data_IF_852005831368
#
_entry.id   IF_852005831368
#
_cell.length_a   1.000
_cell.length_b   1.000
_cell.length_c   1.000
_cell.angle_alpha   90.00
_cell.angle_beta   90.00
_cell.angle_gamma   90.00
#
_symmetry.space_group_name_H-M   'P 1'
#
loop_
_entity.id
_entity.type
_entity.pdbx_description
1 polymer ?
#
# COMPACT_ATOMS: atom_id res chain seq x y z
N UNK A 1 69.75 45.64 -14.06
CA UNK A 1 68.94 45.26 -13.69
C UNK A 1 68.04 46.02 -14.30
N UNK A 2 67.14 45.67 -15.43
CA UNK A 2 65.76 45.55 -15.62
C UNK A 2 65.31 44.80 -16.49
N UNK A 3 64.74 43.82 -16.43
CA UNK A 3 63.85 43.58 -15.71
C UNK A 3 62.58 42.45 -16.62
N UNK A 4 63.02 41.13 -16.02
CA UNK A 4 62.26 39.84 -16.86
C UNK A 4 60.65 40.07 -16.46
N UNK A 5 59.67 40.46 -17.01
CA UNK A 5 58.18 40.06 -17.31
C UNK A 5 57.61 40.41 -18.69
N UNK A 6 57.80 39.56 -19.04
CA UNK A 6 56.88 39.70 -20.50
C UNK A 6 56.92 38.08 -21.21
N UNK A 7 56.89 36.77 -20.73
CA UNK A 7 56.95 35.93 -21.21
C UNK A 7 55.13 35.16 -20.84
N UNK A 8 55.45 35.28 -19.50
CA UNK A 8 54.29 34.31 -19.37
C UNK A 8 52.56 33.88 -19.26
N UNK A 9 52.29 35.21 -20.11
CA UNK A 9 51.18 35.28 -20.36
C UNK A 9 50.59 35.02 -22.13
N UNK A 10 51.26 34.79 -22.63
CA UNK A 10 51.03 34.22 -24.49
C UNK A 10 50.97 33.01 -24.60
N UNK A 11 51.68 32.19 -23.72
CA UNK A 11 51.63 30.89 -23.65
C UNK A 11 50.13 30.17 -23.04
N UNK A 12 49.57 30.30 -22.38
CA UNK A 12 48.56 29.96 -21.58
C UNK A 12 47.13 30.16 -22.62
N UNK A 13 47.36 30.66 -23.88
CA UNK A 13 46.19 30.35 -25.10
C UNK A 13 46.31 28.84 -25.64
N UNK A 14 47.57 28.50 -25.88
CA UNK A 14 47.34 26.99 -26.35
C UNK A 14 45.99 26.25 -26.54
N UNK A 15 45.27 26.69 -27.77
CA UNK A 15 44.60 25.79 -28.59
C UNK A 15 44.04 24.23 -27.83
N UNK A 16 42.83 24.77 -27.08
CA UNK A 16 41.83 23.77 -27.45
C UNK A 16 41.60 23.74 -29.08
N UNK A 17 42.12 23.05 -30.07
CA UNK A 17 41.82 22.97 -31.78
C UNK A 17 40.81 21.59 -30.73
N UNK A 18 39.54 21.91 -30.51
CA UNK A 18 38.50 20.40 -30.45
C UNK A 18 38.10 20.50 -32.04
N UNK A 19 38.82 19.01 -32.49
CA UNK A 19 37.80 18.64 -33.76
C UNK A 19 36.22 18.59 -33.71
N UNK A 20 35.64 19.20 -34.10
CA UNK A 20 34.07 19.29 -34.42
C UNK A 20 34.16 18.26 -34.96
N UNK A 21 33.57 17.15 -34.36
CA UNK A 21 33.18 16.14 -35.15
C UNK A 21 31.90 15.80 -35.58
N UNK A 22 31.38 15.98 -37.10
CA UNK A 22 29.96 15.75 -37.21
C UNK A 22 29.79 14.65 -37.13
N UNK A 23 28.89 14.04 -36.30
CA UNK A 23 28.37 12.61 -36.53
C UNK A 23 27.17 12.44 -37.28
N UNK A 24 26.38 12.13 -38.44
CA UNK A 24 25.29 12.08 -38.66
C UNK A 24 24.88 10.36 -38.06
N UNK A 25 23.89 11.39 -37.23
CA UNK A 25 22.73 10.98 -36.53
C UNK A 25 21.76 10.03 -36.78
N UNK A 26 21.33 10.23 -38.24
CA UNK A 26 20.74 9.46 -39.12
C UNK A 26 20.89 8.17 -39.20
N UNK A 27 21.80 7.36 -39.17
CA UNK A 27 21.36 5.88 -39.33
C UNK A 27 21.36 5.73 -37.95
N UNK A 28 22.12 6.26 -37.08
CA UNK A 28 21.49 5.71 -35.46
C UNK A 28 20.25 6.06 -35.33
N UNK A 29 19.89 6.71 -35.63
CA UNK A 29 18.00 7.20 -35.72
C UNK A 29 17.08 6.32 -35.52
N UNK A 30 17.38 5.92 -37.09
CA UNK A 30 16.96 4.55 -38.25
C UNK A 30 17.01 3.51 -37.09
N UNK A 31 18.05 2.93 -36.50
CA UNK A 31 18.73 1.31 -36.17
C UNK A 31 17.66 1.53 -34.94
N UNK A 32 17.86 2.84 -33.72
CA UNK A 32 17.18 2.65 -32.80
C UNK A 32 15.22 3.32 -33.01
N UNK A 33 14.82 3.48 -34.09
CA UNK A 33 13.25 3.54 -34.47
C UNK A 33 12.95 1.38 -34.17
N UNK A 34 13.50 1.11 -35.47
CA UNK A 34 13.82 0.01 -35.96
C UNK A 34 14.03 -1.00 -34.30
N UNK A 35 14.77 -0.42 -33.52
CA UNK A 35 14.80 -1.01 -32.56
C UNK A 35 13.63 -1.51 -31.75
N UNK A 36 12.93 0.01 -31.56
CA UNK A 36 11.63 0.13 -30.79
C UNK A 36 10.66 -0.49 -31.71
N UNK A 37 10.63 -0.87 -32.59
CA UNK A 37 9.06 -1.28 -33.70
C UNK A 37 9.61 -2.99 -33.51
N UNK A 38 10.45 -2.95 -33.44
CA UNK A 38 10.57 -4.66 -33.01
C UNK A 38 10.23 -4.84 -31.44
N UNK A 39 10.37 -3.89 -30.53
CA UNK A 39 10.37 -4.10 -29.01
C UNK A 39 8.23 -3.88 -28.83
N UNK A 40 7.96 -2.74 -29.61
CA UNK A 40 6.34 -2.80 -29.71
C UNK A 40 5.79 -4.10 -30.67
N UNK A 41 5.84 -4.80 -31.62
CA UNK A 41 5.64 -5.71 -32.12
C UNK A 41 5.39 -7.18 -31.33
N UNK A 42 7.12 -7.39 -30.63
CA UNK A 42 6.81 -8.33 -29.45
C UNK A 42 6.36 -8.17 -28.25
N UNK A 43 5.95 -6.62 -27.83
CA UNK A 43 4.77 -6.41 -26.65
C UNK A 43 3.25 -6.86 -27.44
N UNK A 44 3.00 -6.60 -28.23
CA UNK A 44 1.76 -6.75 -29.11
C UNK A 44 1.76 -8.37 -29.03
N UNK A 45 1.97 -9.03 -29.34
CA UNK A 45 2.36 -10.34 -29.69
C UNK A 45 1.89 -11.15 -27.82
N UNK A 46 2.83 -10.40 -27.03
CA UNK A 46 2.61 -10.75 -25.99
C UNK A 46 1.12 -10.55 -25.44
N UNK A 47 0.46 -9.56 -25.71
CA UNK A 47 -0.53 -8.86 -25.08
C UNK A 47 -1.63 -9.43 -25.84
N UNK A 48 -1.52 -9.98 -26.53
CA UNK A 48 -2.48 -10.67 -27.62
C UNK A 48 -2.40 -12.39 -26.53
N UNK A 49 -1.55 -12.75 -26.16
CA UNK A 49 -1.24 -13.62 -26.01
C UNK A 49 -2.10 -13.78 -24.59
N UNK A 50 -1.72 -12.83 -23.39
CA UNK A 50 -2.35 -12.27 -22.56
C UNK A 50 -3.75 -12.20 -22.29
N UNK A 51 -4.43 -11.96 -23.31
CA UNK A 51 -5.76 -11.64 -23.57
C UNK A 51 -6.38 -12.46 -24.15
N UNK A 52 -5.73 -13.40 -24.89
CA UNK A 52 -6.52 -14.78 -25.16
C UNK A 52 -6.40 -15.62 -24.18
N UNK A 53 -5.36 -16.00 -22.87
CA UNK A 53 -5.38 -16.57 -21.56
C UNK A 53 -6.78 -15.48 -20.53
N UNK A 54 -6.97 -14.37 -20.58
CA UNK A 54 -7.77 -13.76 -19.51
C UNK A 54 -9.44 -14.30 -20.14
N UNK A 55 -9.32 -13.99 -21.33
CA UNK A 55 -11.20 -13.81 -22.02
C UNK A 55 -11.19 -15.11 -22.71
N UNK A 56 -10.75 -15.43 -22.88
CA UNK A 56 -10.88 -17.30 -23.23
C UNK A 56 -10.66 -18.35 -22.09
N UNK A 57 -9.19 -18.67 -22.06
CA UNK A 57 -8.63 -19.51 -21.72
C UNK A 57 -9.40 -20.10 -20.48
N UNK A 58 -8.46 -19.15 -19.45
CA UNK A 58 -9.50 -18.59 -18.33
C UNK A 58 -11.01 -19.17 -18.07
N UNK A 59 -12.00 -18.63 -18.67
CA UNK A 59 -13.20 -18.19 -18.52
C UNK A 59 -13.73 -19.73 -18.81
N UNK A 60 -13.14 -20.19 -19.91
CA UNK A 60 -13.60 -21.68 -20.69
C UNK A 60 -12.95 -23.09 -19.24
N UNK A 61 -11.69 -22.62 -19.31
CA UNK A 61 -11.77 -22.89 -17.48
C UNK A 61 -12.16 -23.56 -16.75
N UNK A 62 -12.68 -22.01 -16.39
CA UNK A 62 -13.54 -22.33 -14.67
C UNK A 62 -15.20 -22.62 -15.60
N UNK A 63 -15.54 -22.74 -17.18
CA UNK A 63 -17.14 -23.34 -16.95
C UNK A 63 -16.72 -24.81 -17.05
N UNK A 64 -15.86 -25.29 -17.50
CA UNK A 64 -15.38 -26.93 -17.61
C UNK A 64 -15.42 -27.35 -16.35
N UNK A 65 -14.63 -26.89 -15.75
CA UNK A 65 -14.29 -27.50 -14.07
C UNK A 65 -15.77 -27.30 -13.34
N UNK A 66 -16.58 -25.94 -13.21
CA UNK A 66 -17.97 -26.11 -12.78
C UNK A 66 -19.17 -27.32 -13.45
N UNK A 67 -18.55 -27.08 -14.76
CA UNK A 67 -19.64 -28.53 -15.31
C UNK A 67 -18.94 -29.97 -15.06
N UNK A 68 -17.97 -30.02 -15.06
CA UNK A 68 -17.73 -31.48 -14.44
C UNK A 68 -17.15 -31.82 -13.21
N UNK A 69 -17.02 -30.93 -12.83
CA UNK A 69 -17.36 -31.25 -11.14
C UNK A 69 -17.68 -30.36 -10.15
N UNK A 70 -18.70 -30.21 -10.78
CA UNK A 70 -19.60 -29.27 -10.34
C UNK A 70 -20.43 -29.62 -9.10
N UNK A 71 -20.80 -31.52 -8.40
CA UNK A 71 -21.05 -32.26 -7.34
C UNK A 71 -19.79 -31.07 -6.21
N UNK A 72 -18.49 -32.14 -6.66
CA UNK A 72 -17.77 -31.86 -5.66
C UNK A 72 -17.09 -30.36 -5.01
N UNK A 73 -17.38 -29.43 -5.92
CA UNK A 73 -17.26 -27.81 -5.86
C UNK A 73 -18.19 -27.89 -4.79
N UNK A 74 -19.70 -27.98 -5.36
CA UNK A 74 -20.73 -27.95 -4.35
C UNK A 74 -20.23 -28.51 -2.95
N UNK A 75 -20.09 -29.28 -2.49
CA UNK A 75 -19.67 -30.31 -1.46
C UNK A 75 -18.55 -29.66 -0.92
N UNK A 76 -17.75 -28.46 -1.49
CA UNK A 76 -16.67 -28.00 -1.14
C UNK A 76 -17.09 -26.78 -0.28
N UNK A 77 -17.85 -26.32 -1.14
CA UNK A 77 -18.78 -24.95 -0.62
C UNK A 77 -19.23 -25.45 1.02
N UNK A 78 -20.34 -26.77 1.08
CA UNK A 78 -20.68 -26.87 2.06
C UNK A 78 -20.11 -27.12 2.88
N UNK A 79 -19.24 -27.55 3.11
CA UNK A 79 -17.94 -27.77 3.80
C UNK A 79 -17.27 -26.89 4.86
N UNK A 80 -17.05 -25.58 3.76
CA UNK A 80 -16.41 -24.86 4.22
C UNK A 80 -17.32 -23.59 4.88
N UNK A 81 -18.39 -23.33 4.37
CA UNK A 81 -19.70 -23.06 5.32
C UNK A 81 -19.87 -23.43 6.79
N UNK A 82 -20.10 -24.82 6.99
CA UNK A 82 -19.73 -25.19 7.80
C UNK A 82 -18.83 -24.94 8.71
N UNK A 83 -17.55 -25.17 8.47
CA UNK A 83 -16.27 -24.70 9.12
C UNK A 83 -16.22 -23.44 9.34
N UNK A 84 -16.67 -22.71 9.06
CA UNK A 84 -16.51 -21.08 8.84
C UNK A 84 -17.81 -21.29 10.38
N UNK A 85 -18.71 -21.42 10.47
CA UNK A 85 -20.01 -21.54 11.09
C UNK A 85 -19.40 -22.01 12.66
N UNK A 86 -18.78 -23.58 12.20
CA UNK A 86 -17.94 -23.74 13.78
C UNK A 86 -16.97 -23.11 14.26
N UNK A 87 -16.16 -22.43 13.46
CA UNK A 87 -14.89 -21.32 14.29
C UNK A 87 -15.49 -20.32 14.41
N UNK A 88 -16.56 -19.72 14.55
CA UNK A 88 -17.63 -19.12 14.94
C UNK A 88 -18.04 -19.21 16.45
N UNK A 89 -18.29 -20.57 16.35
CA UNK A 89 -19.02 -20.87 17.70
C UNK A 89 -18.18 -21.46 18.35
N UNK A 90 -16.76 -21.91 18.14
CA UNK A 90 -15.54 -22.06 18.54
C UNK A 90 -14.80 -20.82 19.22
N UNK A 91 -14.76 -19.78 18.39
CA UNK A 91 -14.20 -18.65 18.84
C UNK A 91 -15.17 -17.74 19.73
N UNK A 92 -16.20 -17.81 19.82
CA UNK A 92 -17.64 -17.30 20.71
C UNK A 92 -17.40 -17.72 21.98
N UNK A 93 -17.29 -19.23 22.18
CA UNK A 93 -16.88 -20.12 23.20
C UNK A 93 -16.33 -19.54 24.18
N UNK A 94 -14.68 -19.39 23.06
CA UNK A 94 -13.05 -18.97 23.97
C UNK A 94 -13.51 -17.90 24.25
N UNK A 95 -14.17 -17.01 23.87
CA UNK A 95 -14.62 -15.54 24.20
C UNK A 95 -15.34 -15.51 25.80
N UNK A 96 -16.77 -16.44 25.65
CA UNK A 96 -17.12 -16.37 26.94
C UNK A 96 -16.08 -17.05 27.98
N UNK A 97 -15.14 -18.37 27.70
CA UNK A 97 -14.25 -18.74 28.68
C UNK A 97 -13.17 -17.68 29.40
N UNK A 98 -12.80 -17.14 28.12
CA UNK A 98 -12.11 -15.90 28.47
C UNK A 98 -12.59 -14.64 29.70
N UNK A 99 -13.79 -14.53 29.40
CA UNK A 99 -14.90 -13.62 30.26
C UNK A 99 -14.85 -14.12 31.86
N UNK A 100 -14.46 -15.36 32.30
CA UNK A 100 -14.57 -15.76 33.58
C UNK A 100 -15.63 -17.06 33.64
N UNK A 101 -15.93 -17.94 32.33
CA UNK A 101 -16.28 -19.32 32.69
C UNK A 101 -15.07 -20.13 32.64
N UNK A 102 -14.91 -20.85 33.54
CA UNK A 102 -13.82 -21.52 33.72
C UNK A 102 -13.91 -23.17 32.97
N UNK A 103 -15.53 -23.68 32.88
CA UNK A 103 -16.10 -24.79 32.32
C UNK A 103 -16.64 -24.20 30.81
N UNK A 104 -16.08 -25.28 30.47
CA UNK A 104 -16.40 -24.96 28.66
C UNK A 104 -17.70 -25.76 28.27
N UNK A 105 -18.25 -26.00 29.10
CA UNK A 105 -19.69 -26.97 28.69
C UNK A 105 -20.48 -25.37 29.74
N UNK A 106 -20.46 -25.09 30.40
CA UNK A 106 -21.23 -24.14 30.68
C UNK A 106 -21.13 -22.42 29.87
N UNK A 107 -19.91 -22.57 29.51
CA UNK A 107 -19.22 -21.03 27.90
C UNK A 107 -20.29 -21.97 26.91
N UNK A 108 -20.49 -23.02 26.63
CA UNK A 108 -21.13 -23.13 25.20
C UNK A 108 -22.66 -23.11 25.61
N UNK A 109 -23.07 -23.69 26.65
CA UNK A 109 -24.79 -23.03 27.17
C UNK A 109 -25.14 -22.17 26.66
N UNK A 110 -24.14 -20.90 26.78
CA UNK A 110 -24.21 -19.63 27.46
C UNK A 110 -24.30 -18.96 26.18
N UNK A 111 -23.70 -19.25 25.02
CA UNK A 111 -23.34 -19.37 23.87
C UNK A 111 -24.59 -19.41 23.19
N UNK A 112 -24.78 -20.74 23.00
CA UNK A 112 -26.15 -21.19 22.20
C UNK A 112 -27.59 -20.23 23.18
N UNK A 113 -27.81 -20.47 23.94
CA UNK A 113 -28.13 -19.56 24.88
C UNK A 113 -28.37 -17.88 23.89
N UNK A 114 -27.55 -17.24 24.31
CA UNK A 114 -27.22 -15.73 23.27
C UNK A 114 -28.15 -15.97 21.53
N UNK A 115 -27.46 -16.64 20.93
CA UNK A 115 -27.75 -16.86 19.86
C UNK A 115 -28.96 -17.62 19.52
N UNK A 116 -30.39 -17.98 20.49
CA UNK A 116 -31.15 -17.96 20.51
C UNK A 116 -32.04 -17.21 20.72
N UNK A 117 -31.60 -16.13 21.82
CA UNK A 117 -31.82 -15.32 22.03
C UNK A 117 -31.26 -13.57 21.75
N UNK A 118 -30.82 -13.31 20.42
CA UNK A 118 -30.05 -12.46 20.66
C UNK A 118 -30.62 -11.08 21.95
N UNK A 119 -32.05 -10.62 21.76
CA UNK A 119 -32.84 -9.33 23.01
C UNK A 119 -31.54 -9.69 24.15
N UNK A 120 -31.51 -10.37 24.57
CA UNK A 120 -31.17 -11.24 25.54
C UNK A 120 -29.02 -10.38 26.03
N UNK A 121 -28.70 -10.44 24.65
CA UNK A 121 -27.76 -10.11 24.91
C UNK A 121 -26.80 -8.45 24.44
N UNK A 122 -28.29 -7.54 24.50
CA UNK A 122 -28.44 -5.79 24.70
C UNK A 122 -28.24 -5.75 26.70
N UNK A 123 -28.86 -6.78 27.45
CA UNK A 123 -28.49 -6.84 28.79
C UNK A 123 -27.39 -7.20 29.72
N UNK A 124 -25.88 -6.95 28.98
CA UNK A 124 -24.81 -7.98 29.97
C UNK A 124 -24.86 -6.65 31.10
N UNK A 125 -24.55 -7.22 32.07
CA UNK A 125 -24.35 -6.36 33.25
C UNK A 125 -22.44 -5.90 32.76
N UNK A 126 -22.27 -4.55 32.52
CA UNK A 126 -20.95 -4.07 32.51
C UNK A 126 -19.91 -5.02 33.21
N UNK A 127 -18.85 -5.24 32.96
CA UNK A 127 -17.79 -6.21 33.79
C UNK A 127 -17.61 -4.92 34.95
N UNK A 128 -17.49 -5.50 36.51
CA UNK A 128 -17.42 -4.94 37.43
C UNK A 128 -16.00 -4.36 37.11
N UNK A 129 -15.25 -3.65 36.56
CA UNK A 129 -14.25 -2.62 35.95
C UNK A 129 -13.47 -2.56 37.27
N UNK A 130 -12.56 -3.58 37.39
CA UNK A 130 -11.23 -4.00 37.67
C UNK A 130 -10.25 -3.05 37.22
N UNK A 131 -10.41 -1.57 37.55
CA UNK A 131 -9.71 -0.84 37.54
C UNK A 131 -7.99 -0.87 37.29
N UNK A 132 -7.69 -1.39 36.77
CA UNK A 132 -6.16 -1.34 36.40
C UNK A 132 -5.69 -0.13 35.52
N UNK A 133 -5.20 0.72 36.34
CA UNK A 133 -4.25 1.97 35.83
C UNK A 133 -4.09 1.81 34.34
N UNK A 134 -3.80 2.91 33.07
CA UNK A 134 -2.81 3.25 32.15
C UNK A 134 -3.16 3.99 31.45
N UNK A 135 -4.13 4.84 31.67
CA UNK A 135 -3.77 6.36 30.91
C UNK A 135 -4.18 7.57 32.01
N UNK A 136 -3.05 8.38 32.05
CA UNK A 136 -2.92 9.53 32.35
C UNK A 136 -3.98 10.43 31.97
N UNK A 137 -4.98 10.12 33.29
CA UNK A 137 -6.69 10.95 33.51
C UNK A 137 -5.73 11.80 34.38
N UNK A 138 -5.32 13.30 33.91
CA UNK A 138 -5.11 14.22 34.90
C UNK A 138 -6.11 14.70 35.58
N UNK A 139 -6.56 14.08 36.85
CA UNK A 139 -7.31 14.45 37.82
C UNK A 139 -7.63 16.03 37.68
N UNK A 140 -8.93 16.49 37.69
CA UNK A 140 -9.26 17.73 37.67
C UNK A 140 -8.76 18.70 38.86
N UNK A 141 -8.42 19.83 39.20
CA UNK A 141 -7.76 20.68 39.90
C UNK A 141 -9.27 20.83 41.16
N UNK A 142 -10.45 20.49 40.96
CA UNK A 142 -11.68 20.04 41.66
C UNK A 142 -11.43 18.27 42.39
N UNK A 143 -11.04 17.79 41.88
CA UNK A 143 -10.60 16.30 41.85
C UNK A 143 -9.64 16.14 42.91
N UNK A 144 -8.26 17.06 42.75
CA UNK A 144 -7.20 17.03 43.68
C UNK A 144 -7.92 17.64 44.87
N UNK A 145 -8.53 18.81 45.07
CA UNK A 145 -9.29 19.53 46.07
C UNK A 145 -9.78 18.89 47.04
N UNK A 146 -10.95 18.14 46.66
CA UNK A 146 -11.48 16.78 47.55
C UNK A 146 -10.80 15.82 48.28
N UNK A 147 -9.46 15.06 47.57
CA UNK A 147 -8.97 14.67 48.18
C UNK A 147 -7.60 14.93 48.96
N UNK A 148 -7.04 16.55 49.08
CA UNK A 148 -6.78 17.32 50.05
C UNK A 148 -7.48 17.34 51.32
N UNK A 149 -8.85 17.87 51.28
CA UNK A 149 -9.69 17.50 51.85
C UNK A 149 -9.98 16.63 52.82
N UNK A 150 -10.03 15.31 52.13
CA UNK A 150 -10.05 14.10 52.98
C UNK A 150 -8.79 13.77 54.01
N UNK A 151 -7.95 14.12 53.22
CA UNK A 151 -6.37 13.76 53.91
C UNK A 151 -5.92 14.96 54.72
N UNK A 152 -6.42 16.31 54.61
CA UNK A 152 -6.21 17.00 55.72
C UNK A 152 -7.01 16.84 57.16
N UNK A 153 -8.50 16.29 56.84
CA UNK A 153 -9.25 15.72 57.41
C UNK A 153 -9.02 14.46 58.66
N UNK A 154 -8.49 13.73 57.77
CA UNK A 154 -7.91 12.32 58.63
C UNK A 154 -6.90 12.25 59.24
N UNK A 155 -5.52 12.95 58.55
CA UNK A 155 -4.06 13.23 58.80
C UNK A 155 -4.01 14.19 60.42
N UNK A 156 -4.73 15.35 59.99
CA UNK A 156 -4.08 16.68 60.67
C UNK A 156 -5.61 16.55 61.63
N UNK A 157 -6.78 15.96 61.37
CA UNK A 157 -7.77 16.33 62.16
C UNK A 157 -8.56 17.61 62.89
N UNK A 158 -8.12 18.09 61.10
CA UNK A 158 -8.38 19.93 61.56
C UNK A 158 -9.38 19.39 60.48
N UNK A 159 -10.70 20.97 60.70
CA UNK A 159 -11.86 20.79 59.41
C UNK A 159 -11.15 22.03 58.75
N UNK A 160 -11.33 21.85 57.39
CA UNK A 160 -10.47 22.53 56.09
C UNK A 160 -10.88 23.99 56.30
N UNK A 161 -12.19 24.23 56.33
CA UNK A 161 -12.75 25.57 56.07
C UNK A 161 -12.70 26.40 57.74
N UNK A 162 -11.73 26.25 58.09
CA UNK A 162 -11.37 26.72 59.38
C UNK A 162 -9.80 27.21 59.22
N UNK A 163 -8.57 26.64 58.13
CA UNK A 163 -7.47 27.13 57.63
C UNK A 163 -7.71 28.84 56.91
N UNK A 164 -6.87 29.33 57.36
CA UNK A 164 -6.91 31.00 56.53
C UNK A 164 -6.34 30.69 55.28
N UNK A 165 -7.26 31.09 54.41
CA UNK A 165 -6.71 30.84 52.59
C UNK A 165 -5.20 30.73 52.29
N UNK A 166 -4.41 31.48 53.13
CA UNK A 166 -3.11 31.72 52.52
C UNK A 166 -2.34 30.37 52.95
N UNK A 167 -2.77 30.03 54.25
CA UNK A 167 -2.23 28.66 55.14
C UNK A 167 -2.60 27.18 53.81
N UNK A 168 -3.96 27.33 53.99
CA UNK A 168 -5.05 26.89 53.20
C UNK A 168 -4.26 26.35 51.20
N UNK A 169 -4.09 27.80 50.84
CA UNK A 169 -3.39 27.46 49.50
C UNK A 169 -1.83 27.14 49.40
N UNK A 170 -1.25 27.34 50.37
CA UNK A 170 0.26 27.08 50.54
C UNK A 170 0.59 25.24 51.13
N UNK A 171 -0.25 25.18 52.15
CA UNK A 171 -0.45 23.25 52.51
C UNK A 171 -0.93 22.30 51.15
N UNK A 172 -1.89 22.93 50.27
CA UNK A 172 -2.26 22.23 49.48
C UNK A 172 -1.83 22.39 48.35
N UNK A 173 -0.94 22.93 47.99
CA UNK A 173 0.46 23.38 47.06
C UNK A 173 1.60 22.24 47.67
N UNK A 174 1.78 22.16 48.89
CA UNK A 174 2.99 21.34 49.43
C UNK A 174 2.10 19.98 49.26
N UNK A 175 0.76 19.52 49.54
CA UNK A 175 0.21 18.12 49.61
C UNK A 175 0.23 17.21 47.77
N UNK A 176 -0.29 18.88 46.88
CA UNK A 176 -0.02 18.73 45.33
C UNK A 176 1.30 18.08 44.86
N UNK A 177 2.20 18.86 45.45
CA UNK A 177 3.63 18.26 45.02
C UNK A 177 4.54 17.08 45.77
N UNK A 178 3.70 16.45 47.01
CA UNK A 178 3.97 15.65 47.54
C UNK A 178 3.57 14.32 47.27
N UNK A 179 2.10 14.06 46.66
CA UNK A 179 1.03 12.91 46.77
C UNK A 179 2.06 12.90 44.84
N UNK A 180 1.67 13.91 44.28
CA UNK A 180 2.01 14.04 42.79
C UNK A 180 3.06 14.40 41.97
N UNK A 181 3.86 13.42 42.41
CA UNK A 181 5.79 14.02 41.76
C UNK A 181 5.16 14.65 40.77
N UNK A 182 5.00 16.17 40.86
CA UNK A 182 4.54 16.46 39.27
C UNK A 182 6.12 17.09 39.40
N UNK A 183 6.88 16.89 38.44
CA UNK A 183 8.38 17.42 37.30
C UNK A 183 7.87 19.10 37.51
N UNK A 184 9.01 19.41 37.12
CA UNK A 184 8.22 21.28 37.41
C UNK A 184 7.50 22.01 36.80
N UNK A 185 6.98 23.24 36.73
CA UNK A 185 6.24 23.72 35.60
C UNK A 185 7.12 24.38 34.33
N UNK A 186 6.57 24.14 33.34
CA UNK A 186 7.17 24.51 32.18
C UNK A 186 7.41 26.83 32.15
N UNK A 187 8.24 27.03 32.24
CA UNK A 187 8.32 28.56 32.48
C UNK A 187 8.46 28.84 30.87
N UNK A 188 8.21 30.01 30.04
CA UNK A 188 7.24 30.60 29.48
C UNK A 188 8.15 30.64 27.76
N UNK A 189 6.89 30.22 26.36
CA UNK A 189 7.80 30.30 25.33
C UNK A 189 8.28 31.62 25.34
N UNK A 190 9.76 31.81 24.65
CA UNK A 190 10.31 32.76 23.98
C UNK A 190 10.57 32.29 22.35
N UNK A 191 9.53 33.03 22.14
CA UNK A 191 9.71 33.36 20.54
C UNK A 191 10.78 34.18 20.42
N UNK A 192 11.28 33.28 18.72
CA UNK A 192 12.29 33.57 17.86
C UNK A 192 13.82 34.00 19.00
N UNK A 193 14.76 32.56 18.01
CA UNK A 193 16.22 32.36 18.11
C UNK A 193 16.65 31.44 17.18
N UNK A 194 15.96 31.30 16.36
CA UNK A 194 16.71 30.14 15.07
C UNK A 194 16.03 30.39 14.06
N UNK A 195 15.99 31.64 13.35
CA UNK A 195 16.23 32.11 11.88
C UNK A 195 17.18 33.22 11.53
N UNK A 196 18.15 33.69 12.43
CA UNK A 196 18.74 34.19 12.31
C UNK A 196 20.41 33.74 11.71
N UNK A 197 20.32 32.19 11.94
CA UNK A 197 21.84 31.37 11.61
C UNK A 197 21.49 30.58 10.82
N UNK A 198 20.48 30.49 10.01
CA UNK A 198 20.42 29.60 8.66
C UNK A 198 20.20 31.07 7.64
N UNK A 199 19.69 31.76 7.92
CA UNK A 199 20.09 32.63 6.44
C UNK A 199 20.97 33.52 6.11
N UNK A 200 22.61 32.89 7.10
CA UNK A 200 23.55 33.58 6.76
C UNK A 200 24.63 32.34 6.18
N UNK A 201 24.27 31.20 6.50
CA UNK A 201 24.48 30.13 5.30
C UNK A 201 24.39 29.89 4.10
N UNK A 202 23.30 30.19 3.61
CA UNK A 202 22.54 30.50 2.19
C UNK A 202 22.75 31.24 1.59
N UNK A 203 24.02 31.84 1.88
CA UNK A 203 24.14 33.51 1.43
C UNK A 203 25.58 33.54 0.50
N UNK A 204 26.10 32.19 0.36
CA UNK A 204 27.78 31.94 0.05
C UNK A 204 27.20 30.71 -1.08
N UNK A 205 26.37 30.12 -1.33
CA UNK A 205 26.45 29.14 -2.69
C UNK A 205 25.25 29.03 -2.98
N UNK A 206 25.50 30.44 -3.84
CA UNK A 206 24.79 30.67 -5.47
C UNK A 206 25.42 30.12 -6.36
N UNK A 207 25.98 28.99 -6.43
CA UNK A 207 26.07 29.16 -7.98
C UNK A 207 25.79 27.83 -8.66
N UNK A 208 24.94 28.01 -9.21
CA UNK A 208 24.57 27.14 -10.48
C UNK A 208 23.18 25.97 -10.09
N UNK A 209 22.39 26.61 -9.87
CA UNK A 209 20.45 25.63 -10.08
C UNK A 209 19.85 26.31 -10.79
N UNK A 210 19.63 25.22 -12.08
CA UNK A 210 18.52 25.72 -12.99
C UNK A 210 17.26 25.94 -12.81
N UNK A 211 17.23 27.35 -13.17
CA UNK A 211 15.89 27.89 -12.89
C UNK A 211 14.63 27.04 -12.91
N UNK A 212 13.61 27.04 -12.34
CA UNK A 212 12.14 26.35 -12.54
C UNK A 212 11.18 26.83 -13.96
N UNK A 213 11.21 27.86 -14.30
CA UNK A 213 11.26 28.70 -15.39
C UNK A 213 11.09 27.40 -16.91
N UNK A 214 12.73 27.22 -16.80
CA UNK A 214 13.64 26.16 -17.93
C UNK A 214 12.36 25.07 -18.15
N UNK A 215 11.98 24.11 -17.08
CA UNK A 215 11.95 22.92 -16.67
C UNK A 215 10.33 23.13 -17.56
N UNK A 216 9.21 24.35 -16.70
CA UNK A 216 8.23 24.93 -17.53
C UNK A 216 8.21 25.09 -19.16
N UNK A 217 9.25 25.48 -19.55
CA UNK A 217 9.66 26.19 -20.82
C UNK A 217 9.47 25.16 -21.91
N UNK A 218 10.41 23.63 -20.84
CA UNK A 218 10.70 22.15 -21.93
C UNK A 218 9.11 21.72 -21.75
N UNK A 219 8.79 21.63 -21.33
CA UNK A 219 7.34 20.91 -20.86
C UNK A 219 6.43 21.68 -22.01
N UNK A 220 6.21 23.15 -22.03
CA UNK A 220 5.27 23.80 -22.88
C UNK A 220 5.95 23.34 -24.15
N UNK A 221 7.08 23.78 -24.93
CA UNK A 221 7.47 23.22 -26.09
C UNK A 221 7.31 21.74 -26.04
N UNK A 222 7.66 20.92 -25.20
CA UNK A 222 7.09 19.36 -25.64
C UNK A 222 5.63 19.22 -26.18
N UNK A 223 4.99 19.51 -24.92
CA UNK A 223 3.37 19.27 -25.37
C UNK A 223 2.55 20.34 -26.47
N UNK A 224 3.15 21.70 -27.10
CA UNK A 224 2.93 22.41 -28.23
C UNK A 224 3.48 21.46 -29.87
N UNK A 225 4.59 20.36 -29.71
CA UNK A 225 4.82 19.89 -30.63
C UNK A 225 4.04 18.66 -30.45
N UNK A 226 3.50 18.55 -29.27
CA UNK A 226 2.54 17.32 -29.87
C UNK A 226 1.00 17.18 -29.79
N UNK A 227 1.05 18.87 -29.37
CA UNK A 227 -0.90 19.43 -29.80
C UNK A 227 -0.86 19.47 -31.15
N UNK A 228 0.34 19.56 -31.70
CA UNK A 228 0.33 20.16 -33.62
C UNK A 228 0.26 19.01 -34.09
N UNK A 229 0.92 17.60 -33.99
CA UNK A 229 0.67 16.38 -33.94
C UNK A 229 -0.82 15.85 -34.05
N UNK A 230 -1.13 15.31 -32.48
CA UNK A 230 -1.99 14.81 -31.64
C UNK A 230 -3.27 15.22 -31.85
N UNK A 231 -3.38 16.32 -31.83
CA UNK A 231 -4.58 17.28 -31.76
C UNK A 231 -6.16 16.91 -32.55
N UNK A 232 -6.74 16.52 -32.29
CA UNK A 232 -7.92 15.90 -32.81
C UNK A 232 -8.58 16.79 -34.02
N UNK A 233 -8.87 17.93 -33.30
CA UNK A 233 -9.08 18.84 -34.62
C UNK A 233 -8.25 19.70 -35.70
N UNK A 234 -7.01 18.72 -35.78
CA UNK A 234 -6.27 19.00 -37.01
C UNK A 234 -6.50 17.68 -37.72
N UNK A 235 -7.17 16.77 -37.57
CA UNK A 235 -7.65 15.34 -38.16
C UNK A 235 -8.60 14.65 -38.43
N UNK A 236 -8.84 15.05 -39.24
CA UNK A 236 -10.39 14.32 -39.69
C UNK A 236 -10.67 12.57 -39.87
N UNK A 237 -9.35 12.05 -39.20
CA UNK A 237 -9.29 10.32 -39.14
C UNK A 237 -9.80 10.35 -37.55
N UNK A 238 -11.20 9.76 -37.34
CA UNK A 238 -11.01 9.31 -36.15
C UNK A 238 -10.53 8.27 -35.32
N UNK A 239 -9.45 8.38 -35.30
CA UNK A 239 -8.58 6.82 -35.18
C UNK A 239 -8.59 7.25 -33.94
N UNK A 240 -8.98 5.75 -33.39
CA UNK A 240 -8.88 5.60 -31.33
C UNK A 240 -7.67 5.67 -30.73
N UNK A 241 -6.45 4.90 -30.91
CA UNK A 241 -5.21 5.19 -30.67
C UNK A 241 -5.12 5.89 -30.27
N UNK A 242 -5.47 7.59 -31.72
CA UNK A 242 -4.37 8.49 -31.40
C UNK A 242 -5.04 9.39 -30.70
N UNK A 243 -6.44 9.22 -30.48
CA UNK A 243 -7.10 10.09 -29.20
C UNK A 243 -6.70 9.53 -27.81
N UNK A 244 -6.65 8.49 -27.83
CA UNK A 244 -5.61 7.96 -26.59
C UNK A 244 -4.64 8.17 -25.96
N UNK A 245 -3.53 8.43 -27.01
CA UNK A 245 -2.36 9.52 -27.17
C UNK A 245 -2.56 10.56 -26.82
N UNK A 246 -3.17 11.63 -27.35
CA UNK A 246 -3.55 12.65 -26.88
C UNK A 246 -4.70 12.76 -25.15
N UNK A 247 -5.37 12.03 -25.03
CA UNK A 247 -5.62 11.76 -23.17
C UNK A 247 -4.54 11.80 -22.57
N UNK A 248 -3.40 10.98 -23.27
CA UNK A 248 -2.04 10.61 -22.28
C UNK A 248 -0.94 11.98 -22.13
N UNK A 249 -1.11 12.69 -23.13
CA UNK A 249 -0.51 14.02 -23.25
C UNK A 249 -0.78 15.03 -22.18
N UNK A 250 -2.44 14.53 -22.63
CA UNK A 250 -2.94 15.99 -20.85
C UNK A 250 -2.86 15.47 -20.24
N UNK A 251 -2.17 14.21 -19.63
CA UNK A 251 -2.45 13.92 -18.21
C UNK A 251 -0.72 14.05 -17.93
N UNK A 252 -0.14 13.52 -18.97
CA UNK A 252 1.51 13.69 -18.52
C UNK A 252 1.88 15.46 -18.37
N UNK A 253 1.10 16.35 -19.40
CA UNK A 253 0.98 17.61 -18.87
C UNK A 253 0.61 18.09 -17.87
N UNK A 254 -0.52 17.22 -17.26
CA UNK A 254 -0.75 18.26 -16.19
C UNK A 254 -0.24 17.80 -14.87
N UNK A 255 0.63 16.59 -14.46
CA UNK A 255 1.40 15.91 -14.18
C UNK A 255 2.89 16.89 -13.91
N UNK A 256 3.33 17.52 -15.22
CA UNK A 256 4.61 18.00 -15.39
C UNK A 256 5.24 17.12 -15.70
N UNK A 257 5.23 16.04 -15.89
CA UNK A 257 6.39 14.59 -16.44
C UNK A 257 6.98 14.70 -17.43
N UNK A 258 7.89 15.34 -18.03
CA UNK A 258 8.58 15.54 -19.15
C UNK A 258 9.29 14.33 -19.30
N UNK A 259 9.33 13.13 -18.32
CA UNK A 259 9.84 11.80 -19.41
C UNK A 259 9.02 11.29 -20.13
N UNK A 260 8.05 11.76 -19.09
CA UNK A 260 6.56 11.13 -19.96
C UNK A 260 6.28 11.85 -21.19
N UNK A 261 6.16 12.91 -21.37
CA UNK A 261 6.46 13.76 -22.65
C UNK A 261 7.20 13.64 -23.75
N UNK A 262 8.37 13.43 -23.45
CA UNK A 262 9.46 13.03 -24.48
C UNK A 262 9.33 11.27 -25.05
N UNK A 263 8.87 10.35 -23.97
CA UNK A 263 8.31 9.10 -24.30
C UNK A 263 7.05 9.05 -25.58
N UNK A 264 6.06 9.96 -25.19
CA UNK A 264 4.57 10.04 -25.97
C UNK A 264 5.52 10.68 -27.62
N UNK A 265 6.12 11.72 -27.63
CA UNK A 265 6.81 12.27 -28.82
C UNK A 265 7.79 11.10 -29.36
N UNK A 266 8.30 10.31 -28.64
CA UNK A 266 9.34 9.28 -29.65
C UNK A 266 8.34 8.26 -29.95
N UNK A 267 7.05 7.98 -29.26
CA UNK A 267 6.50 7.05 -29.44
C UNK A 267 5.35 7.81 -30.95
N UNK A 268 5.13 9.00 -30.81
CA UNK A 268 4.52 9.38 -32.22
C UNK A 268 4.64 9.69 -33.72
N UNK A 269 6.25 9.81 -33.35
CA UNK A 269 7.27 10.13 -34.47
C UNK A 269 7.71 8.64 -35.07
N UNK A 270 7.81 7.28 -34.12
CA UNK A 270 7.97 5.65 -34.80
C UNK A 270 6.73 5.77 -35.58
N UNK A 271 5.36 6.08 -34.95
CA UNK A 271 3.95 5.41 -35.84
C UNK A 271 3.99 6.47 -36.93
N UNK A 272 4.39 7.46 -37.05
CA UNK A 272 4.43 8.31 -38.41
C UNK A 272 5.75 8.14 -39.42
N UNK A 273 6.37 7.01 -38.98
CA UNK A 273 7.57 6.44 -39.59
C UNK A 273 8.45 7.99 -40.47
N UNK A 274 8.01 9.24 -39.82
CA UNK A 274 8.87 9.55 -39.60
C UNK A 274 9.70 10.05 -38.10
N UNK A 275 11.11 10.09 -38.05
CA UNK A 275 12.26 10.85 -37.22
C UNK A 275 12.40 11.87 -37.99
N UNK A 276 11.74 12.58 -36.83
CA UNK A 276 12.00 14.20 -36.94
C UNK A 276 13.33 14.73 -36.38
N UNK A 277 13.49 15.81 -36.79
CA UNK A 277 15.51 16.12 -36.37
C UNK A 277 14.78 16.23 -34.87
N UNK A 278 13.84 16.20 -34.00
CA UNK A 278 13.40 16.72 -32.47
C UNK A 278 13.89 15.41 -31.80
N UNK A 279 13.64 14.18 -32.44
CA UNK A 279 13.75 13.17 -31.40
C UNK A 279 15.20 12.77 -31.64
N UNK A 280 15.86 12.77 -30.01
CA UNK A 280 17.03 12.66 -29.86
C UNK A 280 16.66 11.08 -29.85
N UNK A 281 18.07 10.52 -30.28
CA UNK A 281 18.49 9.08 -30.09
C UNK A 281 18.62 8.37 -28.54
N UNK A 282 19.23 8.93 -27.96
CA UNK A 282 18.59 9.01 -26.04
C UNK A 282 17.24 8.52 -25.76
N UNK A 283 16.15 10.02 -26.69
CA UNK A 283 14.74 9.69 -26.62
C UNK A 283 13.97 8.24 -26.43
N UNK A 284 14.40 8.15 -27.70
CA UNK A 284 14.45 6.38 -28.73
C UNK A 284 14.89 5.42 -28.09
N UNK A 285 16.13 5.13 -27.48
CA UNK A 285 16.69 4.36 -26.27
C UNK A 285 15.69 4.01 -25.12
N UNK A 286 15.41 5.73 -24.44
CA UNK A 286 14.36 5.63 -23.48
C UNK A 286 13.50 4.81 -23.38
N UNK A 287 12.60 5.23 -24.44
CA UNK A 287 11.52 4.61 -24.91
C UNK A 287 11.57 2.96 -25.31
N UNK A 288 13.22 2.51 -25.73
CA UNK A 288 12.72 1.32 -25.89
C UNK A 288 13.46 0.35 -24.37
N UNK A 289 13.69 1.58 -23.53
CA UNK A 289 14.11 0.88 -22.27
C UNK A 289 12.63 0.90 -21.25
N UNK A 290 12.04 1.84 -22.03
CA UNK A 290 10.28 1.23 -21.20
C UNK A 290 9.55 -0.06 -22.09
N UNK A 291 9.61 0.00 -23.05
CA UNK A 291 8.74 -1.11 -23.58
C UNK A 291 9.59 -2.40 -23.41
N UNK A 292 11.26 -2.90 -23.31
CA UNK A 292 11.70 -3.72 -22.95
C UNK A 292 10.95 -4.31 -21.35
N UNK A 293 11.29 -3.04 -20.37
CA UNK A 293 10.39 -3.46 -18.91
C UNK A 293 9.21 -3.69 -18.97
N UNK A 294 8.24 -3.48 -19.94
CA UNK A 294 6.82 -3.59 -20.05
C UNK A 294 6.66 -4.75 -20.75
N UNK A 295 7.56 -5.31 -21.47
CA UNK A 295 7.29 -6.29 -22.00
C UNK A 295 7.72 -7.31 -21.16
N UNK A 296 9.15 -7.37 -20.16
CA UNK A 296 9.65 -8.21 -19.46
C UNK A 296 8.52 -8.27 -17.91
N UNK A 297 7.95 -7.35 -18.06
CA UNK A 297 6.85 -7.54 -16.95
C UNK A 297 6.03 -8.58 -17.37
N UNK A 298 4.98 -8.11 -18.49
CA UNK A 298 4.13 -8.92 -19.60
C UNK A 298 4.48 -10.52 -19.77
N UNK A 299 6.01 -10.47 -20.17
CA UNK A 299 6.70 -11.73 -19.84
C UNK A 299 6.52 -12.70 -18.96
N UNK A 300 6.61 -12.07 -17.65
CA UNK A 300 6.85 -12.92 -16.12
C UNK A 300 5.30 -12.85 -15.95
N UNK A 301 4.35 -12.19 -16.46
CA UNK A 301 3.29 -12.38 -16.34
C UNK A 301 2.79 -14.04 -16.95
N UNK A 302 3.12 -13.88 -18.13
CA UNK A 302 2.66 -15.04 -19.06
C UNK A 302 3.47 -16.04 -18.82
N UNK A 303 4.85 -15.83 -17.96
CA UNK A 303 5.21 -17.46 -17.67
C UNK A 303 4.40 -18.00 -15.90
N UNK A 304 4.15 -16.86 -15.38
CA UNK A 304 3.35 -17.73 -14.55
C UNK A 304 2.04 -17.80 -15.09
N UNK A 305 0.96 -17.44 -15.78
CA UNK A 305 0.68 -18.08 -16.53
C UNK A 305 0.18 -19.35 -17.21
N UNK A 306 1.68 -19.46 -17.60
CA UNK A 306 2.06 -21.11 -18.43
C UNK A 306 1.88 -22.12 -17.42
N UNK A 307 2.38 -21.86 -15.89
CA UNK A 307 2.23 -22.58 -14.88
C UNK A 307 0.48 -22.75 -14.71
N UNK A 308 -0.12 -22.20 -14.83
CA UNK A 308 -1.68 -22.48 -14.99
C UNK A 308 -2.41 -23.87 -15.54
N UNK A 309 -3.09 -24.13 -15.17
CA UNK A 309 -3.88 -25.64 -15.37
C UNK A 309 -5.02 -24.80 -16.71
N UNK A 310 -5.34 -23.80 -16.45
CA UNK A 310 -6.17 -22.88 -17.69
C UNK A 310 -5.29 -22.28 -18.77
N UNK A 311 -4.17 -22.59 -18.60
CA UNK A 311 -3.34 -22.31 -19.98
C UNK A 311 -3.58 -22.70 -21.58
N UNK A 312 -3.87 -22.17 -22.26
CA UNK A 312 -4.30 -22.60 -23.39
C UNK A 312 -5.45 -23.97 -23.77
N UNK A 313 -6.45 -23.63 -22.66
CA UNK A 313 -7.35 -24.43 -22.33
C UNK A 313 -8.65 -24.30 -23.66
N UNK A 314 -8.59 -23.02 -24.66
CA UNK A 314 -9.60 -22.97 -25.23
C UNK A 314 -8.87 -23.52 -26.45
N UNK A 315 -7.88 -23.96 -26.91
CA UNK A 315 -7.41 -24.43 -27.61
C UNK A 315 -7.36 -26.03 -28.14
N UNK A 316 -6.54 -26.49 -26.54
CA UNK A 316 -6.32 -27.80 -26.23
C UNK A 316 -7.46 -28.56 -25.65
N UNK A 317 -8.31 -27.71 -25.05
CA UNK A 317 -9.25 -28.81 -24.37
C UNK A 317 -9.20 -29.25 -23.14
N UNK A 318 -10.00 -29.87 -22.88
CA UNK A 318 -9.62 -30.82 -20.91
C UNK A 318 -9.09 -32.37 -21.78
N UNK A 319 -7.63 -32.44 -21.77
CA UNK A 319 -7.06 -33.08 -21.48
C UNK A 319 -6.96 -34.16 -20.33
N UNK A 320 -6.91 -35.84 -20.88
CA UNK A 320 -7.44 -36.63 -19.47
C UNK A 320 -7.05 -36.70 -18.14
N UNK A 321 -5.47 -35.84 -18.74
CA UNK A 321 -4.23 -35.80 -17.55
C UNK A 321 -4.53 -34.68 -16.54
N UNK A 322 -5.46 -33.50 -17.35
CA UNK A 322 -5.88 -32.12 -16.36
C UNK A 322 -6.64 -32.78 -15.90
N UNK A 323 -7.86 -33.52 -16.23
CA UNK A 323 -9.00 -33.80 -15.85
C UNK A 323 -8.30 -34.90 -14.19
N UNK A 324 -8.28 -35.50 -14.28
CA UNK A 324 -7.15 -36.61 -12.86
C UNK A 324 -6.45 -35.69 -12.19
N UNK A 325 -5.46 -34.57 -12.58
CA UNK A 325 -5.26 -33.39 -11.53
C UNK A 325 -5.81 -32.62 -10.98
N UNK A 326 -6.71 -32.01 -11.50
CA UNK A 326 -7.78 -31.63 -10.88
C UNK A 326 -9.02 -31.87 -10.04
N UNK A 327 -8.98 -33.29 -10.45
CA UNK A 327 -10.38 -34.16 -9.95
C UNK A 327 -9.61 -34.45 -8.48
N UNK A 328 -7.82 -34.73 -8.70
CA UNK A 328 -7.08 -35.05 -7.16
C UNK A 328 -6.98 -34.27 -6.21
N UNK A 329 -6.59 -32.63 -7.04
CA UNK A 329 -6.44 -31.52 -6.05
C UNK A 329 -8.30 -31.27 -5.71
N UNK A 330 -9.15 -31.17 -6.19
CA UNK A 330 -10.33 -31.31 -5.24
C UNK A 330 -10.45 -32.78 -4.66
N UNK A 331 -10.54 -33.31 -4.62
CA UNK A 331 -10.49 -34.46 -3.48
C UNK A 331 -9.94 -34.07 -2.27
N UNK A 332 -8.78 -34.38 -2.37
CA UNK A 332 -7.51 -33.63 -1.26
C UNK A 332 -8.29 -32.26 -1.02
N UNK A 333 -8.07 -31.47 -1.43
CA UNK A 333 -8.90 -30.12 -0.57
C UNK A 333 -9.91 -30.55 0.19
N UNK A 334 -11.02 -31.79 -0.49
CA UNK A 334 -12.48 -32.10 0.46
C UNK A 334 -11.62 -32.81 1.60
N UNK A 335 -10.85 -34.08 1.46
CA UNK A 335 -10.23 -34.46 2.50
C UNK A 335 -9.54 -33.45 4.01
N UNK A 336 -8.89 -32.30 3.50
CA UNK A 336 -8.06 -31.86 4.22
C UNK A 336 -9.60 -31.03 5.36
N UNK A 337 -10.12 -30.50 4.61
CA UNK A 337 -11.47 -29.46 4.84
C UNK A 337 -12.05 -30.32 5.84
N UNK A 338 -12.94 -31.26 4.95
CA UNK A 338 -13.37 -32.66 5.71
C UNK A 338 -13.02 -33.04 7.60
N UNK A 339 -11.24 -32.79 7.43
CA UNK A 339 -10.72 -33.48 8.38
C UNK A 339 -10.79 -32.47 9.55
N UNK A 340 -10.63 -30.77 9.35
CA UNK A 340 -10.97 -29.69 9.84
C UNK A 340 -12.09 -29.96 10.55
N UNK A 341 -12.87 -29.91 9.76
CA UNK A 341 -14.37 -29.86 10.27
C UNK A 341 -14.95 -30.77 11.59
N UNK A 342 -14.30 -32.19 10.56
CA UNK A 342 -14.47 -33.26 12.18
C UNK A 342 -13.74 -33.24 13.62
N UNK A 343 -12.33 -32.23 13.49
CA UNK A 343 -11.92 -31.72 14.64
C UNK A 343 -12.82 -30.98 15.53
N UNK A 344 -13.11 -29.53 14.15
CA UNK A 344 -14.11 -28.72 15.18
C UNK A 344 -15.24 -29.37 15.79
N UNK A 345 -15.80 -29.89 14.93
CA UNK A 345 -16.96 -30.95 15.46
C UNK A 345 -16.71 -31.46 16.79
N UNK A 346 -15.68 -32.68 16.79
CA UNK A 346 -15.31 -32.97 17.69
C UNK A 346 -15.16 -32.46 19.21
N UNK A 347 -14.50 -30.78 19.19
CA UNK A 347 -14.40 -29.68 20.29
C UNK A 347 -15.36 -29.67 20.58
N UNK A 348 -16.66 -29.21 19.96
CA UNK A 348 -17.69 -28.47 19.85
C UNK A 348 -18.69 -30.08 21.04
N UNK A 349 -18.55 -31.13 20.25
CA UNK A 349 -19.07 -32.54 21.25
C UNK A 349 -18.38 -32.75 22.59
N UNK A 350 -17.48 -32.17 22.57
CA UNK A 350 -16.77 -32.18 23.95
C UNK A 350 -17.71 -31.55 25.28
N UNK A 351 -17.24 -29.83 24.52
CA UNK A 351 -18.14 -28.81 25.21
C UNK A 351 -19.73 -29.41 25.49
N UNK A 352 -20.35 -29.51 24.37
CA UNK A 352 -21.91 -30.49 24.67
C UNK A 352 -22.20 -31.58 25.80
N UNK A 353 -21.04 -32.21 25.94
CA UNK A 353 -21.21 -32.91 27.45
C UNK A 353 -21.02 -32.36 28.45
N UNK A 354 -21.77 -32.69 29.87
CA UNK A 354 -21.49 -32.27 31.01
C UNK A 354 -20.10 -33.05 31.26
N UNK A 355 -18.90 -32.04 31.84
CA UNK A 355 -18.01 -31.93 32.85
C UNK A 355 -18.56 -33.60 34.02
N UNK A 356 -18.32 -34.78 33.73
CA UNK A 356 -18.22 -35.94 34.62
C UNK A 356 -17.73 -34.88 35.46
N UNK A 357 -18.03 -34.44 36.76
CA UNK A 357 -17.30 -34.60 38.18
C UNK A 357 -16.34 -35.97 38.49
N UNK A 358 -15.04 -35.64 38.35
CA UNK A 358 -14.14 -36.97 38.45
C UNK A 358 -14.33 -36.89 39.99
N UNK A 359 -15.26 -37.94 40.02
CA UNK A 359 -15.93 -38.50 41.92
C UNK A 359 -14.50 -38.71 42.30
N UNK A 360 -13.68 -37.84 43.20
CA UNK A 360 -12.42 -38.26 44.37
C UNK A 360 -12.99 -39.11 44.97
N UNK A 361 -13.28 -40.19 44.91
CA UNK A 361 -13.45 -41.36 45.75
C UNK A 361 -12.40 -41.02 47.05
N UNK A 362 -12.65 -40.82 48.17
CA UNK A 362 -11.66 -40.82 49.30
C UNK A 362 -11.69 -41.57 49.92
#
# INVERSE_FOLDING_TARGET
MVGEQSVSEREARERWTGVLVLIDQSPMRAGAGADCSAAMGRLEVARSAWHRFEREDKPGFVRWRAREFGPLLSELRDVEVQIRDHETLVHEVEMEMRRGFYDAHSAYQRVLFRRENPAAAGEEPKPRRREEAGAERKLSEFEQEALFQDWVQKFMGTNPDKLDDEAYSTTFEAFKTHMFRSAPPEMPRTQNFRKAEVERRARDEEEDWPTEDSVDARVKELYRLLVRRLHPDLRADGNVAVSALWHEVQEAYAATDIAQLEILLALSDIKSERFSEQTSVSQMRALLGELERALFALEDSLRQARNDDAWDFARSGAGGGLRRRVECELQQNLRMRSGRLQLLRQTIDEWSRPQQLRSVTR
#
